data_IF_631587424982
#
_entry.id   IF_631587424982
#
_cell.length_a   1.000
_cell.length_b   1.000
_cell.length_c   1.000
_cell.angle_alpha   90.00
_cell.angle_beta   90.00
_cell.angle_gamma   90.00
#
_symmetry.space_group_name_H-M   'P 1'
#
loop_
_entity.id
_entity.type
_entity.pdbx_description
1 polymer ?
#
# COMPACT_ATOMS: atom_id res chain seq x y z
N UNK A 1 6.96 29.69 -4.64
CA UNK A 1 7.14 28.62 -6.17
C UNK A 1 6.74 27.78 -6.45
N UNK A 2 6.27 27.45 -7.66
CA UNK A 2 5.58 26.06 -7.73
C UNK A 2 6.85 25.30 -7.89
N UNK A 3 6.72 24.02 -6.71
CA UNK A 3 7.61 23.06 -7.20
C UNK A 3 8.00 22.25 -8.30
N UNK A 4 8.72 22.14 -9.35
CA UNK A 4 8.80 21.85 -10.29
C UNK A 4 8.56 20.26 -10.15
N UNK A 5 7.86 19.17 -10.56
CA UNK A 5 8.00 17.73 -10.34
C UNK A 5 9.13 17.13 -10.97
N UNK A 6 9.99 16.53 -10.08
CA UNK A 6 10.84 15.92 -10.40
C UNK A 6 11.57 15.02 -11.46
N UNK A 7 12.01 15.13 -12.33
CA UNK A 7 12.69 14.05 -13.43
C UNK A 7 13.04 12.70 -12.85
N UNK A 8 13.16 11.63 -13.21
CA UNK A 8 13.74 10.08 -12.87
C UNK A 8 15.23 10.61 -12.59
N UNK A 9 15.81 11.29 -13.54
CA UNK A 9 17.36 11.95 -13.50
C UNK A 9 17.59 12.57 -12.15
N UNK A 10 16.89 13.32 -11.81
CA UNK A 10 16.78 13.97 -10.59
C UNK A 10 16.45 13.52 -9.34
N UNK A 11 15.86 12.55 -9.71
CA UNK A 11 15.05 11.21 -8.31
C UNK A 11 16.30 10.43 -8.22
N UNK A 12 17.08 10.04 -9.35
CA UNK A 12 18.34 9.37 -8.99
C UNK A 12 19.35 9.62 -8.18
N UNK A 13 19.81 10.42 -9.04
CA UNK A 13 20.63 11.76 -8.24
C UNK A 13 20.35 12.09 -6.52
N UNK A 14 19.15 12.09 -6.61
CA UNK A 14 18.69 11.96 -4.72
C UNK A 14 19.09 10.96 -4.28
N UNK A 15 18.91 9.77 -4.66
CA UNK A 15 18.98 8.54 -4.23
C UNK A 15 20.55 8.26 -4.29
N UNK A 16 21.35 8.01 -4.90
CA UNK A 16 22.59 8.06 -5.08
C UNK A 16 23.71 8.78 -3.97
N UNK A 17 23.17 10.06 -3.64
CA UNK A 17 23.72 10.67 -2.63
C UNK A 17 22.77 10.64 -1.35
N UNK A 18 21.77 10.03 -1.07
CA UNK A 18 20.56 9.99 0.24
C UNK A 18 21.79 8.56 0.68
N UNK A 19 20.73 8.09 1.66
CA UNK A 19 21.46 6.81 2.19
C UNK A 19 21.26 5.98 0.93
N UNK A 20 21.96 4.65 1.38
CA UNK A 20 22.14 3.48 0.09
C UNK A 20 20.84 2.58 -0.45
N UNK A 21 20.44 2.55 -1.36
CA UNK A 21 19.22 1.82 -1.93
C UNK A 21 19.47 0.57 -0.76
N UNK A 22 18.18 -0.13 -0.69
CA UNK A 22 17.45 -1.15 0.38
C UNK A 22 17.32 -1.97 -0.45
N UNK A 23 17.79 -3.29 0.06
CA UNK A 23 17.50 -4.23 -1.09
C UNK A 23 16.13 -4.86 -1.17
N UNK A 24 16.27 -6.00 -1.95
CA UNK A 24 14.68 -6.66 -1.68
C UNK A 24 14.29 -7.22 -0.47
N UNK A 25 15.45 -8.21 0.19
CA UNK A 25 15.52 -8.64 1.36
C UNK A 25 15.11 -7.73 2.45
N UNK A 26 15.79 -6.45 2.36
CA UNK A 26 14.92 -5.36 3.25
C UNK A 26 13.86 -5.01 3.29
N UNK A 27 13.46 -4.54 1.71
CA UNK A 27 11.96 -4.50 1.47
C UNK A 27 11.16 -5.51 2.10
N UNK A 28 11.32 -6.52 1.80
CA UNK A 28 10.12 -8.03 2.52
C UNK A 28 10.53 -8.00 3.57
N UNK A 29 11.45 -7.73 4.78
CA UNK A 29 11.55 -7.68 5.72
C UNK A 29 11.53 -6.52 6.64
N UNK A 30 10.94 -5.78 5.96
CA UNK A 30 10.39 -4.17 6.43
C UNK A 30 9.13 -4.64 7.59
N UNK A 31 8.81 -4.63 9.11
CA UNK A 31 8.05 -4.70 9.17
C UNK A 31 7.59 -4.19 10.82
N UNK A 32 5.89 -3.84 10.47
CA UNK A 32 5.49 -2.63 11.39
C UNK A 32 5.19 -3.51 12.35
N UNK A 33 4.73 -2.88 13.58
CA UNK A 33 4.13 -3.43 15.04
C UNK A 33 3.22 -2.69 14.83
N UNK A 34 1.55 -3.11 15.67
CA UNK A 34 0.70 -2.39 15.49
C UNK A 34 -0.19 -3.09 16.91
N UNK A 35 -1.14 -2.36 17.38
CA UNK A 35 -1.99 -2.99 18.27
C UNK A 35 -3.44 -3.92 18.11
N UNK A 36 -3.70 -5.14 17.93
CA UNK A 36 -5.11 -5.63 18.05
C UNK A 36 -6.38 -5.12 18.64
N UNK A 37 -5.96 -4.57 19.64
CA UNK A 37 -6.85 -3.68 20.37
C UNK A 37 -7.56 -2.59 19.82
N UNK A 38 -6.68 -1.62 19.04
CA UNK A 38 -7.18 -0.83 18.23
C UNK A 38 -7.86 -1.10 17.30
N UNK A 39 -8.02 -2.02 16.47
CA UNK A 39 -9.64 -2.65 16.16
C UNK A 39 -10.74 -3.44 16.61
N UNK A 40 -10.16 -3.93 17.62
CA UNK A 40 -11.08 -4.96 18.17
C UNK A 40 -12.05 -3.58 18.91
N UNK A 41 -11.44 -2.50 19.81
CA UNK A 41 -12.37 -1.69 20.39
C UNK A 41 -13.70 -0.96 19.57
N UNK A 42 -13.83 -1.28 18.94
CA UNK A 42 -14.37 -0.62 17.89
C UNK A 42 -15.18 -1.35 16.79
N UNK A 43 -15.07 -2.55 17.23
CA UNK A 43 -15.43 -3.80 16.27
C UNK A 43 -16.88 -4.19 16.43
N UNK A 44 -17.60 -3.92 15.70
CA UNK A 44 -19.63 -3.72 15.85
C UNK A 44 -20.07 -5.00 15.54
N UNK A 45 -20.99 -5.53 15.37
CA UNK A 45 -22.21 -6.27 14.75
C UNK A 45 -22.39 -5.81 13.58
N UNK A 46 -22.60 -4.92 12.96
CA UNK A 46 -22.40 -4.30 11.31
C UNK A 46 -21.02 -4.26 10.83
N UNK A 47 -19.79 -4.83 11.36
CA UNK A 47 -18.74 -5.10 10.69
C UNK A 47 -18.82 -7.15 10.21
N UNK A 48 -18.30 -7.12 9.40
CA UNK A 48 -17.57 -8.56 8.81
C UNK A 48 -17.20 -8.97 9.87
N UNK A 49 -16.93 -10.51 9.81
CA UNK A 49 -16.16 -11.32 10.62
C UNK A 49 -15.13 -10.81 11.02
N UNK A 50 -14.50 -10.88 12.34
CA UNK A 50 -13.25 -10.76 12.89
C UNK A 50 -12.24 -11.12 11.98
N UNK A 51 -11.42 -10.55 11.54
CA UNK A 51 -10.55 -11.11 10.72
C UNK A 51 -9.29 -11.96 11.29
N UNK A 52 -8.64 -13.45 10.95
CA UNK A 52 -7.87 -13.70 12.02
C UNK A 52 -6.22 -13.13 12.02
N UNK A 53 -6.01 -12.20 11.22
CA UNK A 53 -5.24 -11.75 11.73
C UNK A 53 -4.94 -10.54 12.81
N UNK A 54 -5.94 -10.64 13.52
CA UNK A 54 -6.15 -9.91 14.80
C UNK A 54 -6.14 -10.90 15.89
N UNK A 55 -5.93 -12.43 15.72
CA UNK A 55 -6.38 -12.75 16.95
C UNK A 55 -5.16 -14.16 16.63
N UNK A 56 -4.56 -14.24 15.66
CA UNK A 56 -3.56 -15.30 15.75
C UNK A 56 -1.94 -14.29 15.54
N UNK A 57 -0.90 -15.17 16.02
CA UNK A 57 0.57 -14.44 15.94
C UNK A 57 0.83 -14.06 17.27
N UNK A 58 2.35 -14.39 17.38
CA UNK A 58 3.09 -13.78 18.66
C UNK A 58 2.97 -12.26 18.80
N UNK A 59 2.44 -12.55 20.05
CA UNK A 59 2.92 -10.73 20.72
C UNK A 59 3.82 -10.70 21.43
N UNK A 60 3.95 -9.20 21.07
CA UNK A 60 5.14 -8.83 21.95
C UNK A 60 4.79 -8.98 23.29
N UNK A 61 5.70 -7.70 24.45
CA UNK A 61 5.03 -7.90 26.07
C UNK A 61 4.51 -6.77 25.78
N UNK A 62 4.13 -5.43 24.48
CA UNK A 62 3.05 -4.27 25.08
C UNK A 62 1.76 -4.84 24.29
N UNK A 63 1.98 -6.49 24.26
CA UNK A 63 0.47 -6.93 23.22
C UNK A 63 0.44 -6.44 21.68
N UNK A 64 1.23 -6.38 20.78
CA UNK A 64 1.37 -5.86 19.69
C UNK A 64 1.86 -6.76 18.34
N UNK A 65 0.91 -7.27 17.38
CA UNK A 65 1.62 -8.12 16.28
C UNK A 65 2.08 -7.35 15.47
N UNK A 66 3.12 -7.77 14.66
CA UNK A 66 4.54 -7.26 13.46
C UNK A 66 3.83 -8.08 12.18
N UNK A 67 4.08 -7.23 11.07
CA UNK A 67 3.56 -7.31 9.95
C UNK A 67 4.89 -6.92 9.04
N UNK A 68 5.64 -7.93 8.34
CA UNK A 68 6.20 -7.44 7.49
C UNK A 68 5.96 -7.62 5.75
N UNK A 69 6.16 -6.68 4.66
CA UNK A 69 5.95 -6.47 3.40
C UNK A 69 5.80 -7.79 2.95
N UNK A 70 6.63 -9.02 3.38
CA UNK A 70 6.54 -10.29 2.88
C UNK A 70 5.77 -11.14 3.15
N UNK A 71 5.11 -11.17 4.62
CA UNK A 71 3.69 -11.53 4.94
C UNK A 71 2.61 -10.52 4.43
N UNK A 72 2.55 -9.40 4.05
CA UNK A 72 1.55 -8.76 3.07
C UNK A 72 1.52 -8.95 1.79
N UNK A 73 2.64 -9.49 0.99
CA UNK A 73 2.63 -10.49 -0.33
C UNK A 73 2.55 -12.01 -0.01
N UNK A 74 2.57 -11.89 1.06
CA UNK A 74 1.64 -13.51 1.25
C UNK A 74 0.02 -13.86 1.64
N UNK A 75 0.11 -12.91 1.93
CA UNK A 75 -1.37 -12.72 2.48
C UNK A 75 -1.96 -12.20 1.14
N UNK A 76 -1.63 -11.14 0.19
CA UNK A 76 -2.28 -10.76 -1.14
C UNK A 76 -2.55 -12.05 -2.43
N UNK A 77 -1.45 -12.90 -1.92
CA UNK A 77 -1.79 -13.99 -3.27
C UNK A 77 -2.87 -14.99 -2.67
N UNK A 78 -3.15 -15.24 -1.25
CA UNK A 78 -4.44 -15.87 -0.68
C UNK A 78 -5.68 -15.19 -1.02
N UNK A 79 -6.00 -14.42 -1.39
CA UNK A 79 -7.04 -13.52 -1.28
C UNK A 79 -8.10 -14.51 -2.60
N UNK A 80 -9.04 -15.33 -1.79
CA UNK A 80 -9.82 -15.83 -3.03
C UNK A 80 -11.52 -15.32 -2.58
N UNK A 81 -11.54 -14.72 -1.42
CA UNK A 81 -13.17 -14.49 -1.23
C UNK A 81 -13.02 -13.14 -0.54
N UNK A 82 -14.39 -12.47 -0.26
CA UNK A 82 -14.54 -11.72 0.44
C UNK A 82 -14.03 -11.25 2.30
N UNK A 83 -14.48 -12.17 2.44
CA UNK A 83 -13.92 -12.49 3.97
C UNK A 83 -12.30 -12.42 3.94
N UNK A 84 -11.56 -12.96 3.24
CA UNK A 84 -10.36 -12.72 2.57
C UNK A 84 -9.47 -11.64 2.14
N UNK A 85 -10.48 -11.02 1.56
CA UNK A 85 -10.31 -9.51 1.50
C UNK A 85 -10.37 -8.44 2.94
N UNK A 86 -11.32 -8.84 3.21
CA UNK A 86 -11.42 -7.88 4.39
C UNK A 86 -10.39 -8.00 5.90
N UNK A 87 -9.76 -9.91 5.66
CA UNK A 87 -8.55 -9.99 6.42
C UNK A 87 -7.42 -9.12 5.75
N UNK A 88 -7.28 -9.61 4.82
CA UNK A 88 -6.09 -8.32 4.15
C UNK A 88 -5.94 -6.72 3.94
N UNK A 89 -7.57 -6.15 4.26
CA UNK A 89 -7.66 -4.69 3.84
C UNK A 89 -7.24 -4.57 5.73
N UNK A 90 -7.34 -5.37 6.75
CA UNK A 90 -7.53 -5.01 7.75
C UNK A 90 -5.84 -5.04 7.96
N UNK A 91 -4.97 -5.84 7.69
CA UNK A 91 -3.55 -6.62 8.32
C UNK A 91 -2.72 -5.10 6.92
N UNK A 92 -2.96 -4.96 5.80
CA UNK A 92 -2.52 -4.23 5.02
C UNK A 92 -2.87 -2.56 5.66
N UNK A 93 -3.90 -2.21 6.09
CA UNK A 93 -4.37 -1.06 7.12
C UNK A 93 -3.62 -0.93 8.31
N UNK A 94 -3.61 -1.94 8.64
CA UNK A 94 -2.53 -2.46 10.51
C UNK A 94 -0.91 -1.95 9.69
N UNK A 95 -0.37 -2.61 9.36
CA UNK A 95 0.79 -2.31 8.35
C UNK A 95 1.19 -0.82 8.17
N UNK A 96 0.07 -0.26 7.59
CA UNK A 96 0.51 1.53 6.93
C UNK A 96 -0.05 1.83 7.65
N UNK A 97 -0.77 2.08 9.17
CA UNK A 97 -0.91 2.70 10.32
C UNK A 97 0.17 2.33 11.33
N UNK A 98 0.23 1.46 11.64
CA UNK A 98 1.13 0.90 12.52
C UNK A 98 0.66 1.13 14.30
N UNK A 99 1.34 1.53 15.34
CA UNK A 99 0.76 1.55 15.90
C UNK A 99 -0.20 2.57 16.54
N UNK A 100 -0.61 3.26 15.56
CA UNK A 100 -1.21 4.53 15.89
C UNK A 100 -2.40 4.89 16.04
N UNK A 101 -3.23 4.38 17.30
CA UNK A 101 -4.46 4.83 17.23
C UNK A 101 -6.01 5.38 16.60
N UNK A 102 -5.61 6.84 16.36
CA UNK A 102 -5.72 7.63 15.82
C UNK A 102 -6.07 7.22 14.05
N UNK A 103 -4.97 6.62 13.53
CA UNK A 103 -5.01 6.35 12.42
C UNK A 103 -5.94 4.71 11.80
N UNK A 104 -5.52 3.98 12.74
CA UNK A 104 -6.44 2.97 12.56
C UNK A 104 -7.74 2.83 12.65
N UNK A 105 -8.32 3.96 13.65
CA UNK A 105 -9.85 4.64 14.26
C UNK A 105 -10.09 5.09 12.99
N UNK A 106 -9.63 5.80 11.67
CA UNK A 106 -9.86 6.16 10.66
C UNK A 106 -10.31 5.39 9.59
N UNK A 107 -9.81 3.94 9.39
CA UNK A 107 -9.91 3.16 9.03
C UNK A 107 -11.28 2.51 8.94
N UNK A 108 -11.39 2.19 10.19
CA UNK A 108 -12.36 1.00 11.06
C UNK A 108 -13.72 1.50 10.16
N UNK A 109 -14.43 2.91 9.79
CA UNK A 109 -15.77 3.44 9.30
C UNK A 109 -15.69 2.41 7.81
N UNK A 110 -14.47 2.40 7.21
CA UNK A 110 -14.85 1.68 5.85
C UNK A 110 -15.24 0.03 6.35
N UNK A 111 -15.24 -0.61 7.26
CA UNK A 111 -15.68 -1.95 7.52
C UNK A 111 -17.53 -1.99 7.81
N UNK A 112 -17.99 -0.70 7.93
CA UNK A 112 -19.27 -0.75 7.82
C UNK A 112 -20.10 -0.40 6.55
N UNK A 113 -18.77 -0.08 5.46
CA UNK A 113 -19.52 0.15 4.30
C UNK A 113 -20.70 -1.19 3.40
N UNK A 114 -21.98 -0.58 2.93
CA UNK A 114 -22.33 -2.12 2.15
C UNK A 114 -21.88 -2.80 1.34
N UNK A 115 -21.63 -4.15 1.56
CA UNK A 115 -20.85 -4.71 0.58
C UNK A 115 -19.18 -4.51 0.59
N UNK A 116 -18.51 -4.48 1.67
CA UNK A 116 -17.06 -3.85 1.57
C UNK A 116 -16.37 -4.88 1.47
N UNK A 117 -17.18 -6.12 1.40
CA UNK A 117 -16.05 -7.46 1.48
C UNK A 117 -16.23 -7.71 -0.26
N UNK A 118 -17.14 -7.36 -0.61
CA UNK A 118 -16.95 -7.49 -2.28
C UNK A 118 -16.56 -6.37 -3.13
N UNK A 119 -16.67 -5.72 -2.49
CA UNK A 119 -15.86 -4.17 -3.10
C UNK A 119 -14.36 -4.42 -2.70
N UNK A 120 -13.62 -5.10 -1.48
CA UNK A 120 -12.33 -4.94 -1.36
C UNK A 120 -11.89 -6.00 -2.05
N UNK A 121 -12.55 -7.20 -2.23
CA UNK A 121 -12.57 -8.47 -3.36
C UNK A 121 -12.57 -7.98 -4.93
N UNK A 122 -12.77 -7.27 -5.43
CA UNK A 122 -13.32 -6.91 -6.54
C UNK A 122 -11.61 -5.71 -7.54
N UNK A 123 -12.29 -5.24 -6.57
CA UNK A 123 -10.41 -4.37 -6.41
C UNK A 123 -9.39 -4.89 -6.11
N UNK A 124 -9.17 -5.66 -5.46
CA UNK A 124 -7.77 -6.59 -5.13
C UNK A 124 -7.46 -7.35 -6.28
N UNK A 125 -8.74 -8.05 -6.91
CA UNK A 125 -8.92 -9.19 -8.47
C UNK A 125 -8.32 -8.11 -9.48
N UNK A 126 -8.39 -7.15 -9.39
CA UNK A 126 -8.46 -6.53 -10.80
C UNK A 126 -6.79 -6.31 -10.18
N UNK A 127 -5.90 -5.70 -9.01
CA UNK A 127 -4.70 -5.88 -9.34
C UNK A 127 -3.90 -6.46 -9.14
N UNK A 128 -4.33 -8.14 -8.68
CA UNK A 128 -4.27 -9.09 -9.38
C UNK A 128 -3.99 -10.10 -10.70
N UNK A 129 -5.04 -9.42 -11.63
CA UNK A 129 -4.87 -9.86 -13.05
C UNK A 129 -3.59 -8.83 -13.79
N UNK A 130 -3.15 -9.67 -13.76
CA UNK A 130 -1.71 -9.34 -14.91
C UNK A 130 -1.90 -8.28 -16.43
N UNK A 131 -3.57 -9.08 -17.02
CA UNK A 131 -3.99 -8.15 -17.90
C UNK A 131 -4.44 -6.35 -17.97
N UNK A 132 -4.86 -6.36 -16.83
CA UNK A 132 -5.49 -5.31 -15.90
C UNK A 132 -4.02 -3.92 -15.91
N UNK A 133 -4.50 -2.65 -16.81
CA UNK A 133 -3.54 -1.99 -16.93
C UNK A 133 -3.55 -0.99 -15.37
N UNK A 134 -2.28 -0.79 -14.60
CA UNK A 134 -1.88 -0.20 -13.29
C UNK A 134 -3.18 1.01 -13.05
N UNK A 135 -3.51 2.04 -13.81
CA UNK A 135 -4.76 2.87 -13.75
C UNK A 135 -6.08 2.48 -13.54
N UNK A 136 -6.53 1.39 -14.45
CA UNK A 136 -7.58 0.81 -14.39
C UNK A 136 -7.84 0.13 -13.00
N UNK A 137 -7.14 -0.42 -12.17
CA UNK A 137 -7.31 -1.09 -11.29
C UNK A 137 -6.99 -0.01 -9.93
N UNK A 138 -6.55 1.06 -9.91
CA UNK A 138 -6.51 2.15 -9.33
C UNK A 138 -7.76 3.15 -9.60
N UNK A 139 -8.19 3.13 -10.49
CA UNK A 139 -9.91 3.84 -11.11
C UNK A 139 -10.76 3.28 -10.28
N UNK A 140 -10.50 1.94 -10.03
CA UNK A 140 -11.43 1.14 -9.60
C UNK A 140 -11.52 1.24 -8.00
N UNK A 141 -10.57 1.45 -7.21
CA UNK A 141 -11.23 1.98 -5.86
C UNK A 141 -11.66 3.97 -5.92
N UNK A 142 -11.36 4.74 -7.16
CA UNK A 142 -11.15 5.61 -7.03
C UNK A 142 -12.91 6.26 -7.35
N UNK A 143 -13.50 5.55 -8.18
CA UNK A 143 -14.73 5.95 -9.01
C UNK A 143 -15.79 5.45 -7.91
N UNK A 144 -17.26 5.77 -7.94
CA UNK A 144 -18.48 5.60 -6.97
C UNK A 144 -18.83 3.96 -7.56
N UNK A 145 -19.07 4.39 -9.06
CA UNK A 145 -19.31 3.02 -10.17
C UNK A 145 -18.77 1.84 -10.63
N UNK A 146 -17.51 1.61 -9.10
CA UNK A 146 -16.66 0.28 -9.30
C UNK A 146 -16.87 0.13 -7.85
N UNK A 147 -15.55 0.35 -6.98
CA UNK A 147 -15.31 -0.41 -5.76
C UNK A 147 -14.61 0.84 -4.79
N UNK A 148 -15.33 1.86 -4.99
CA UNK A 148 -14.45 2.91 -3.73
C UNK A 148 -15.11 2.52 -2.47
N UNK A 149 -14.84 2.97 -1.25
CA UNK A 149 -15.07 2.53 -0.15
C UNK A 149 -14.95 4.08 0.42
N UNK A 150 -15.62 4.54 1.19
CA UNK A 150 -15.65 5.69 2.16
C UNK A 150 -14.50 5.67 3.23
N UNK A 151 -13.51 6.37 3.10
CA UNK A 151 -12.61 6.26 4.02
C UNK A 151 -11.31 5.34 3.62
N UNK A 152 -11.47 4.56 2.42
CA UNK A 152 -10.42 4.69 2.14
C UNK A 152 -10.03 4.93 0.40
N UNK A 153 -8.94 5.72 1.21
CA UNK A 153 -8.39 6.94 0.13
C UNK A 153 -7.05 6.40 -0.57
N UNK A 154 -6.44 7.16 -1.23
CA UNK A 154 -4.92 6.35 -2.22
C UNK A 154 -4.05 6.01 -1.72
N UNK A 155 -3.71 7.02 -0.45
CA UNK A 155 -2.55 6.37 0.51
C UNK A 155 -2.89 4.81 0.90
N UNK A 156 -3.90 4.00 0.83
CA UNK A 156 -4.31 3.40 1.49
C UNK A 156 -4.66 1.84 0.67
N UNK A 157 -5.22 2.64 -0.38
CA UNK A 157 -5.88 1.34 -1.48
C UNK A 157 -4.63 1.53 -2.52
N UNK A 158 -3.66 2.16 -2.59
CA UNK A 158 -2.49 2.32 -3.50
C UNK A 158 -1.69 0.70 -2.58
N UNK A 159 -1.95 0.90 -1.10
CA UNK A 159 -1.09 -0.36 -0.60
C UNK A 159 -1.52 -1.63 -1.12
N UNK A 160 -3.11 -2.37 -0.46
CA UNK A 160 -3.57 -3.00 -1.49
C UNK A 160 -3.38 -3.33 -2.77
N UNK A 161 -3.21 -2.43 -3.47
CA UNK A 161 -2.52 -2.74 -5.11
C UNK A 161 -1.23 -3.26 -4.69
N UNK A 162 -0.32 -2.35 -4.39
CA UNK A 162 0.66 -3.29 -4.25
C UNK A 162 0.62 -4.40 -3.78
N UNK A 163 0.66 -5.10 -2.47
CA UNK A 163 0.39 -6.00 -2.11
C UNK A 163 -0.07 -7.22 -2.59
N UNK A 164 -1.07 -6.69 -3.02
CA UNK A 164 -2.10 -7.37 -4.20
C UNK A 164 -1.70 -8.23 -5.02
N UNK A 165 -0.96 -7.48 -6.06
CA UNK A 165 0.01 -7.65 -7.14
C UNK A 165 1.50 -8.63 -6.98
N UNK A 166 1.72 -7.83 -5.62
CA UNK A 166 2.91 -8.76 -5.63
C UNK A 166 4.31 -8.17 -6.75
N UNK A 167 5.31 -8.94 -6.44
CA UNK A 167 6.63 -8.74 -7.17
C UNK A 167 6.73 -10.01 -8.58
N UNK A 168 7.03 -9.48 -9.27
CA UNK A 168 7.35 -10.20 -10.63
C UNK A 168 8.85 -10.13 -11.00
N UNK A 169 9.15 -11.51 -12.45
CA UNK A 169 10.89 -11.35 -12.20
C UNK A 169 10.76 -9.98 -12.92
N UNK A 170 10.47 -8.96 -13.14
CA UNK A 170 10.84 -7.48 -13.33
C UNK A 170 11.29 -6.52 -12.55
N UNK A 171 12.27 -6.07 -12.47
CA UNK A 171 12.57 -4.97 -12.03
C UNK A 171 11.47 -3.79 -11.47
N UNK A 172 10.59 -4.20 -12.54
CA UNK A 172 9.46 -2.81 -12.46
C UNK A 172 8.32 -3.62 -11.69
N UNK A 173 7.76 -2.77 -10.94
CA UNK A 173 6.53 -3.04 -9.89
C UNK A 173 5.62 -2.75 -11.17
N UNK A 174 4.24 -3.24 -11.22
CA UNK A 174 3.19 -2.95 -11.67
C UNK A 174 2.62 -1.57 -10.86
N UNK A 175 2.71 -1.90 -9.48
CA UNK A 175 1.90 -1.35 -8.71
C UNK A 175 2.88 -0.78 -7.77
N UNK A 176 3.00 0.55 -7.55
CA UNK A 176 3.89 0.95 -5.88
C UNK A 176 2.92 2.04 -4.81
N UNK A 177 3.39 1.59 -3.97
CA UNK A 177 3.02 2.52 -2.88
C UNK A 177 2.95 3.95 -2.80
N UNK A 178 1.58 4.63 -3.00
CA UNK A 178 2.37 6.23 -2.88
C UNK A 178 1.29 6.76 -1.85
N UNK A 179 2.23 7.79 -1.02
CA UNK A 179 1.98 8.42 -0.50
C UNK A 179 2.08 9.92 0.20
N UNK A 180 1.68 10.74 0.94
CA UNK A 180 2.08 11.99 1.21
C UNK A 180 3.75 12.21 1.10
N UNK A 181 4.31 11.54 1.85
CA UNK A 181 5.96 11.39 2.43
C UNK A 181 6.76 11.28 0.54
N UNK A 182 6.58 9.97 0.24
CA UNK A 182 6.95 9.49 -1.64
C UNK A 182 6.20 10.65 -2.69
N UNK A 183 5.25 11.09 -2.43
CA UNK A 183 5.18 12.27 -3.47
C UNK A 183 5.98 13.89 -2.89
N UNK A 184 5.70 14.04 -1.76
CA UNK A 184 7.03 15.34 -1.26
C UNK A 184 8.22 14.84 -1.32
N UNK A 185 9.32 13.65 -1.34
CA UNK A 185 10.37 13.28 -1.79
C UNK A 185 10.14 13.18 -3.24
N UNK A 186 9.42 12.88 -4.26
CA UNK A 186 9.33 13.30 -5.34
C UNK A 186 8.99 15.11 -6.49
N UNK A 187 8.72 15.65 -5.18
CA UNK A 187 8.69 16.91 -5.16
C UNK A 187 7.20 17.44 -6.03
N UNK A 188 6.54 16.58 -5.63
CA UNK A 188 5.22 16.47 -5.94
C UNK A 188 3.99 17.60 -4.90
N UNK A 189 3.18 18.59 -5.58
CA UNK A 189 2.55 19.02 -4.80
C UNK A 189 1.47 17.85 -2.91
N UNK A 190 1.74 19.28 -1.66
CA UNK A 190 1.15 18.25 -0.71
C UNK A 190 -0.12 18.11 -0.82
N UNK A 191 -0.67 17.14 -1.31
CA UNK A 191 -2.04 17.01 -1.81
C UNK A 191 -2.16 14.60 -0.82
N UNK A 192 -3.36 14.63 -0.83
CA UNK A 192 -3.92 13.41 -0.62
C UNK A 192 -4.54 12.83 -1.90
N UNK A 193 -4.75 13.53 -3.01
CA UNK A 193 -5.83 13.49 -3.55
C UNK A 193 -5.26 12.33 -5.38
N UNK A 194 -5.28 11.87 -5.61
CA UNK A 194 -4.42 11.76 -6.90
C UNK A 194 -5.29 10.98 -8.23
N UNK A 195 -5.27 11.05 -8.82
CA UNK A 195 -5.94 10.69 -9.94
C UNK A 195 -5.41 9.91 -10.31
N UNK A 196 -6.24 8.56 -11.24
CA UNK A 196 -5.52 7.50 -11.70
C UNK A 196 -4.50 8.08 -12.68
N UNK A 197 -4.52 9.31 -13.66
CA UNK A 197 -3.73 9.57 -14.61
C UNK A 197 -2.25 10.09 -13.74
N UNK A 198 -2.21 10.76 -12.59
CA UNK A 198 -1.51 11.21 -11.51
C UNK A 198 -0.80 9.71 -11.07
N UNK A 199 -1.55 8.81 -10.65
CA UNK A 199 -1.17 7.47 -10.44
C UNK A 199 0.01 6.85 -11.04
N UNK A 200 -0.20 6.65 -12.48
CA UNK A 200 0.12 6.67 -13.40
C UNK A 200 1.59 6.96 -13.58
N UNK A 201 1.80 8.57 -13.82
CA UNK A 201 2.42 9.06 -14.27
C UNK A 201 3.62 8.86 -12.94
N UNK A 202 2.91 8.73 -11.83
CA UNK A 202 4.48 8.03 -10.56
C UNK A 202 4.43 6.65 -10.75
N UNK A 203 3.77 6.10 -11.39
CA UNK A 203 4.79 4.70 -11.47
C UNK A 203 5.50 4.74 -12.54
N UNK A 204 5.54 5.05 -13.60
CA UNK A 204 6.15 5.73 -14.51
C UNK A 204 7.39 5.91 -14.37
N UNK A 205 7.23 7.20 -13.60
CA UNK A 205 8.15 7.85 -13.18
C UNK A 205 9.56 6.98 -12.34
N UNK A 206 9.02 6.28 -11.51
CA UNK A 206 10.12 5.78 -10.48
C UNK A 206 10.12 3.86 -11.21
N UNK A 207 9.61 3.75 -11.90
CA UNK A 207 10.56 2.43 -12.60
C UNK A 207 10.91 3.01 -13.74
N UNK A 208 11.18 4.53 -14.40
CA UNK A 208 12.16 4.87 -15.11
C UNK A 208 13.20 5.21 -14.14
N UNK A 209 13.10 5.49 -13.11
CA UNK A 209 14.55 5.46 -12.61
C UNK A 209 15.66 4.08 -11.98
N UNK A 210 14.91 3.40 -12.16
CA UNK A 210 15.54 1.70 -11.75
C UNK A 210 16.41 2.11 -12.97
N UNK A 211 16.58 2.56 -14.31
CA UNK A 211 17.19 2.76 -15.49
C UNK A 211 18.14 3.49 -15.40
N UNK A 212 18.35 4.63 -14.41
CA UNK A 212 19.33 4.87 -13.90
C UNK A 212 20.19 5.08 -12.87
N UNK A 213 19.81 3.58 -12.12
CA UNK A 213 20.25 3.13 -11.17
C UNK A 213 20.14 1.80 -11.09
N UNK A 214 21.10 1.42 -11.61
CA UNK A 214 21.73 -0.51 -12.14
C UNK A 214 21.86 -1.33 -11.04
N UNK A 215 22.50 -0.39 -9.72
CA UNK A 215 22.05 -0.83 -8.50
C UNK A 215 20.49 -1.74 -7.53
N UNK A 216 19.96 -0.78 -8.27
CA UNK A 216 18.29 -0.95 -7.88
C UNK A 216 18.07 -2.59 -8.12
N UNK A 217 17.74 -3.44 -7.25
CA UNK A 217 17.01 -5.11 -7.72
C UNK A 217 15.50 -4.80 -8.02
N UNK A 218 15.01 -3.52 -7.70
CA UNK A 218 13.25 -3.37 -7.89
C UNK A 218 12.94 -2.19 -8.00
N UNK A 219 11.65 -1.43 -7.83
CA UNK A 219 11.51 -0.15 -7.92
C UNK A 219 10.93 0.24 -7.11
N UNK A 220 10.53 -1.24 -6.07
CA UNK A 220 9.57 -0.69 -4.53
C UNK A 220 10.82 -0.53 -3.34
N UNK A 221 12.49 -1.21 -4.03
CA UNK A 221 13.33 -0.68 -3.34
C UNK A 221 13.93 0.80 -3.09
N UNK A 222 13.02 1.66 -4.12
CA UNK A 222 13.51 3.12 -4.53
C UNK A 222 12.11 3.49 -4.07
N UNK A 223 11.34 2.93 -4.27
CA UNK A 223 9.87 3.37 -3.30
C UNK A 223 10.19 3.21 -1.70
N UNK A 224 10.36 2.33 -1.17
CA UNK A 224 10.87 2.49 0.51
C UNK A 224 11.84 3.18 0.56
N UNK A 225 12.80 3.50 0.06
CA UNK A 225 13.72 5.21 0.21
C UNK A 225 13.07 6.13 0.27
N UNK A 226 12.06 6.57 -0.66
CA UNK A 226 10.91 7.74 -1.03
C UNK A 226 10.36 7.78 0.32
N UNK A 227 9.92 7.22 0.90
CA UNK A 227 9.42 7.50 1.80
C UNK A 227 9.73 7.23 3.35
N UNK A 228 11.15 7.20 3.19
CA UNK A 228 11.97 7.23 4.49
C UNK A 228 13.49 7.82 3.70
N UNK A 229 13.12 9.10 2.91
CA UNK A 229 14.88 10.12 2.88
C UNK A 229 15.70 9.58 3.77
#
# INVERSE_FOLDING_TARGET
>A
MARTRKTAAEIADLLRNGKGIPTVSEVENHAIRFYPRHWLNRWDENMPGIPSILQSGEKDSKGRLALSRGDLFTLGTKVETAQDAVNFYVAVCSWGAGAKARDIYRRIPTLSEPDVGGKLLGGIMLAKDSNVESEEAYRSFWTREQYRLKGLGPAFFTKLLYFAAGPTDSKKMRHLILDRKVAASIGWPDKAWWTPSEYREYLELINNVVEHLPEAERSDCLEMRLFNP
#
